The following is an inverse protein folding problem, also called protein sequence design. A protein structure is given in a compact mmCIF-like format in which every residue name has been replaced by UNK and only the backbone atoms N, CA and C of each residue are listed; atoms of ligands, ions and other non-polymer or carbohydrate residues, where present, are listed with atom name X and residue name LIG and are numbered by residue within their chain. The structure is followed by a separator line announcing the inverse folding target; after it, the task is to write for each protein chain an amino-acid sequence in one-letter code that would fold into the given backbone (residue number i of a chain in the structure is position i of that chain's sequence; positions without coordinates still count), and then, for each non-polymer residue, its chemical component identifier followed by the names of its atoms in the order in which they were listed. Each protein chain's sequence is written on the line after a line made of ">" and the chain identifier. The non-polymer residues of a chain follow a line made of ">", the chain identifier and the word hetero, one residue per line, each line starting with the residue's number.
data_IF_642620795410
#
_entry.id   IF_642620795410
#
_cell.length_a   1.000
_cell.length_b   1.000
_cell.length_c   1.000
_cell.angle_alpha   90.00
_cell.angle_beta   90.00
_cell.angle_gamma   90.00
#
_symmetry.space_group_name_H-M   'P 1'
#
loop_
_entity.id
_entity.type
_entity.pdbx_description
1 polymer ?
#
# COMPACT_ATOMS: atom_id res chain seq x y z
N UNK A 1 -8.95 19.46 -2.00
CA UNK A 1 -7.57 18.81 -1.48
C UNK A 1 -8.20 17.29 -2.14
N UNK A 2 -7.56 17.09 -2.94
CA UNK A 2 -7.15 15.66 -3.55
C UNK A 2 -5.87 14.82 -3.85
N UNK A 3 -5.22 13.58 -3.43
CA UNK A 3 -4.16 13.15 -3.59
C UNK A 3 -3.81 12.38 -4.64
N UNK A 4 -3.04 12.48 -5.57
CA UNK A 4 -3.33 11.73 -6.63
C UNK A 4 -3.08 10.25 -6.26
N UNK A 5 -3.55 9.70 -7.37
CA UNK A 5 -3.42 7.66 -7.04
C UNK A 5 -1.76 7.57 -7.15
N UNK A 6 -1.75 6.30 -6.73
CA UNK A 6 -0.39 5.44 -6.23
C UNK A 6 0.32 4.62 -7.92
N UNK A 7 1.08 4.96 -8.36
CA UNK A 7 2.21 4.54 -9.70
C UNK A 7 2.21 2.78 -9.25
N UNK A 8 2.78 2.18 -10.13
CA UNK A 8 3.58 0.85 -10.21
C UNK A 8 4.27 0.71 -9.29
N UNK A 9 5.21 1.91 -9.28
CA UNK A 9 6.78 1.81 -8.77
C UNK A 9 6.69 2.08 -6.79
N UNK A 10 5.57 2.24 -6.54
CA UNK A 10 5.33 3.17 -5.51
C UNK A 10 4.36 1.68 -4.38
N UNK A 11 3.88 0.67 -5.18
CA UNK A 11 2.85 -0.16 -4.65
C UNK A 11 4.02 -1.77 -4.49
N UNK A 12 4.37 -2.53 -3.54
CA UNK A 12 4.85 -3.28 -3.41
C UNK A 12 3.85 -4.47 -3.56
N UNK A 13 4.42 -5.46 -3.93
CA UNK A 13 3.43 -7.02 -4.13
C UNK A 13 4.02 -8.03 -3.21
N UNK A 14 3.62 -7.79 -1.70
CA UNK A 14 4.14 -8.99 -0.79
C UNK A 14 3.44 -10.34 -0.46
N UNK A 15 4.14 -11.63 -0.35
CA UNK A 15 3.66 -12.73 -0.28
C UNK A 15 2.81 -12.39 1.24
N UNK A 16 1.65 -13.15 1.31
CA UNK A 16 1.01 -12.67 2.25
C UNK A 16 0.39 -14.18 2.93
N UNK A 17 -0.07 -15.21 2.27
CA UNK A 17 0.00 -16.95 2.48
C UNK A 17 0.44 -17.88 1.53
N UNK A 18 1.22 -18.84 2.26
CA UNK A 18 1.77 -19.93 0.99
C UNK A 18 1.27 -21.34 1.42
N UNK A 19 1.03 -21.80 0.87
CA UNK A 19 0.43 -23.38 0.66
C UNK A 19 1.30 -24.10 -0.54
N UNK A 20 0.69 -25.79 -0.24
CA UNK A 20 1.28 -26.49 -2.01
C UNK A 20 0.60 -25.93 -3.17
N UNK A 21 -0.28 -25.34 -2.70
CA UNK A 21 -1.38 -24.88 -3.96
C UNK A 21 -1.03 -23.62 -4.98
N UNK A 22 0.12 -22.67 -4.02
CA UNK A 22 0.43 -21.49 -4.50
C UNK A 22 0.92 -20.56 -3.42
N UNK A 23 0.77 -19.18 -3.54
CA UNK A 23 0.84 -18.14 -2.57
C UNK A 23 -0.52 -17.11 -2.89
N UNK A 24 -0.81 -16.28 -1.83
CA UNK A 24 -1.53 -14.57 -2.01
C UNK A 24 -0.55 -14.00 -1.83
N UNK A 25 -1.06 -12.75 -2.38
CA UNK A 25 -0.12 -11.84 -2.40
C UNK A 25 -1.13 -10.48 -1.46
N UNK A 26 -0.45 -9.50 -0.88
CA UNK A 26 -1.23 -8.44 -0.71
C UNK A 26 -0.41 -6.69 -1.75
N UNK A 27 -1.06 -5.62 -1.73
CA UNK A 27 -0.51 -4.35 -2.61
C UNK A 27 -0.38 -3.81 -1.36
N UNK A 28 1.09 -3.20 -0.85
CA UNK A 28 1.18 -2.26 0.03
C UNK A 28 1.96 -1.49 -0.35
N UNK A 29 2.30 -0.26 0.20
CA UNK A 29 2.87 0.99 0.56
C UNK A 29 4.12 1.01 1.45
N UNK A 30 5.17 1.61 1.24
CA UNK A 30 6.08 2.45 2.31
C UNK A 30 5.57 3.69 2.59
N UNK A 31 6.14 3.77 3.85
CA UNK A 31 5.66 5.37 4.13
C UNK A 31 6.37 6.41 3.95
N UNK A 32 7.38 6.21 3.23
CA UNK A 32 8.32 6.90 2.31
C UNK A 32 7.18 7.39 1.00
N UNK A 33 6.27 6.60 0.08
CA UNK A 33 5.54 7.21 -0.76
C UNK A 33 4.27 8.09 -0.04
N UNK A 34 4.03 7.33 1.15
CA UNK A 34 2.93 8.53 1.88
C UNK A 34 4.25 9.93 2.21
N UNK A 35 5.36 10.08 2.16
CA UNK A 35 6.02 11.62 2.56
C UNK A 35 6.23 11.93 1.45
N UNK A 36 6.52 11.26 0.05
CA UNK A 36 6.19 11.99 -1.17
C UNK A 36 5.27 12.61 -1.69
N UNK A 37 3.79 11.70 -1.68
CA UNK A 37 2.79 12.41 -1.82
C UNK A 37 1.96 13.84 -1.01
N UNK A 38 2.61 13.70 0.40
CA UNK A 38 2.41 14.93 0.67
C UNK A 38 3.30 15.98 0.37
N UNK A 39 4.25 15.77 0.13
CA UNK A 39 5.29 16.89 0.05
C UNK A 39 4.53 17.51 -1.61
N UNK A 40 4.64 16.87 -2.55
CA UNK A 40 4.04 16.78 -3.89
C UNK A 40 2.12 17.62 -3.41
N UNK A 41 1.63 17.57 -2.98
CA UNK A 41 0.03 18.02 -2.59
C UNK A 41 0.15 18.79 -2.10
N UNK A 42 1.01 19.21 -0.82
CA UNK A 42 0.82 20.42 0.05
C UNK A 42 2.31 21.42 0.24
N UNK A 43 3.12 20.67 -0.18
CA UNK A 43 4.85 20.87 -0.46
C UNK A 43 5.31 20.80 1.38
N UNK A 44 6.52 20.31 1.75
CA UNK A 44 7.07 20.21 2.47
C UNK A 44 6.99 20.63 4.13
N UNK A 45 6.82 22.09 3.77
CA UNK A 45 6.59 22.60 5.28
C UNK A 45 4.76 22.74 5.52
N UNK A 46 3.81 22.29 4.27
CA UNK A 46 2.35 22.27 5.02
C UNK A 46 1.64 21.06 5.62
N UNK A 47 2.81 19.91 5.85
CA UNK A 47 2.59 18.64 6.43
C UNK A 47 3.43 18.23 7.92
N UNK A 48 3.06 18.02 8.73
CA UNK A 48 3.70 17.67 9.60
C UNK A 48 2.65 16.28 10.52
N UNK A 49 3.68 15.92 11.10
CA UNK A 49 3.04 14.37 11.96
C UNK A 49 3.85 14.43 13.39
N UNK A 50 3.28 13.87 14.40
CA UNK A 50 3.58 13.59 16.00
C UNK A 50 2.91 12.12 16.28
N UNK A 51 3.51 11.57 16.94
CA UNK A 51 3.14 9.94 17.87
C UNK A 51 2.71 10.37 18.78
N UNK A 52 1.95 9.92 19.76
CA UNK A 52 1.26 9.98 20.84
C UNK A 52 1.00 8.06 21.47
N UNK A 53 1.50 8.28 22.11
CA UNK A 53 0.89 6.95 23.06
C UNK A 53 -0.62 7.00 23.84
N UNK A 54 -1.34 6.25 23.59
CA UNK A 54 -2.86 6.34 24.35
C UNK A 54 -3.15 4.87 24.60
N UNK A 55 -3.56 4.77 25.58
CA UNK A 55 -3.56 3.45 26.23
C UNK A 55 -2.77 2.20 26.20
N UNK A 56 -1.62 2.83 26.01
CA UNK A 56 -0.55 1.57 25.53
C UNK A 56 -0.29 1.24 24.11
N UNK A 57 -0.88 1.85 23.29
CA UNK A 57 -0.65 1.83 21.91
C UNK A 57 -0.28 3.21 20.94
N UNK A 58 0.55 2.80 20.18
CA UNK A 58 1.46 3.93 19.77
C UNK A 58 0.32 4.72 18.27
N UNK A 59 -0.19 5.80 18.56
CA UNK A 59 -0.93 6.20 17.30
C UNK A 59 -0.01 7.45 16.60
N UNK A 60 -0.36 7.78 15.46
CA UNK A 60 0.27 8.47 14.43
C UNK A 60 -1.23 9.86 14.58
N UNK A 61 -0.91 10.99 14.22
CA UNK A 61 -1.64 12.07 13.59
C UNK A 61 -0.57 12.62 12.94
N UNK A 62 -1.51 13.14 11.49
CA UNK A 62 -1.00 13.45 10.32
C UNK A 62 -1.65 14.70 10.16
N UNK A 63 -0.96 15.94 10.33
CA UNK A 63 -1.69 16.84 10.26
C UNK A 63 -1.94 18.05 8.75
N UNK A 64 -2.14 18.58 8.21
CA UNK A 64 -2.52 19.46 7.12
C UNK A 64 -2.43 21.23 7.51
N UNK A 65 -1.84 21.83 6.91
CA UNK A 65 -2.06 23.42 6.94
C UNK A 65 -3.43 23.48 5.77
N UNK A 66 -4.30 24.53 6.30
CA UNK A 66 -4.91 25.13 5.51
C UNK A 66 -5.21 26.65 6.08
N UNK A 67 -3.91 27.06 4.60
CA UNK A 67 -4.26 28.71 4.88
C UNK A 67 -5.23 29.23 4.55
N UNK A 68 -5.37 30.26 5.72
CA UNK A 68 -6.58 31.14 5.66
C UNK A 68 -6.37 32.44 5.82
N UNK A 69 -7.15 33.83 5.62
CA UNK A 69 -6.87 34.94 5.55
C UNK A 69 -6.75 35.36 7.29
N UNK A 70 -6.68 34.57 7.96
CA UNK A 70 -6.69 34.78 9.38
C UNK A 70 -5.43 34.43 10.04
N UNK A 71 -4.61 33.42 9.19
CA UNK A 71 -3.63 32.45 9.67
C UNK A 71 -3.68 31.07 9.11
N UNK A 72 -2.33 30.06 9.67
CA UNK A 72 -2.55 28.85 9.64
C UNK A 72 -3.84 27.93 10.32
N UNK A 73 -4.00 27.01 9.50
CA UNK A 73 -5.21 25.96 10.36
C UNK A 73 -4.78 25.03 10.02
N UNK A 74 -4.63 23.71 10.99
CA UNK A 74 -4.08 23.13 11.31
C UNK A 74 -5.33 21.37 11.45
N UNK A 75 -5.56 21.06 10.56
CA UNK A 75 -6.65 20.07 10.49
C UNK A 75 -5.76 18.39 10.89
N UNK A 76 -6.34 17.72 11.77
CA UNK A 76 -5.77 16.41 12.18
C UNK A 76 -6.07 15.05 11.55
N UNK A 77 -5.91 14.07 11.19
CA UNK A 77 -5.97 12.87 11.08
C UNK A 77 -5.17 12.00 12.29
N UNK A 78 -5.86 10.63 12.80
CA UNK A 78 -5.33 10.32 13.30
C UNK A 78 -5.83 8.82 13.40
N UNK A 79 -4.71 7.53 13.49
CA UNK A 79 -4.78 6.55 13.55
C UNK A 79 -3.87 5.94 14.29
N UNK A 80 -3.94 4.54 14.80
CA UNK A 80 -2.95 3.24 15.23
C UNK A 80 -2.63 2.40 14.14
N UNK A 81 -1.28 1.90 14.68
CA UNK A 81 -0.47 0.82 13.80
C UNK A 81 -0.48 -0.36 14.80
N UNK A 82 -0.32 -1.46 14.06
CA UNK A 82 -0.48 -2.75 14.60
C UNK A 82 1.38 -2.94 14.67
N UNK A 83 1.39 -3.76 15.57
CA UNK A 83 3.22 -4.08 15.49
C UNK A 83 3.63 -5.26 14.58
N UNK A 84 5.03 -4.63 14.39
CA UNK A 84 5.52 -5.88 13.26
C UNK A 84 5.50 -6.98 14.02
N UNK A 85 6.22 -8.06 13.34
CA UNK A 85 7.21 -9.18 13.97
C UNK A 85 8.69 -9.00 14.45
N UNK A 86 9.09 -7.86 13.83
CA UNK A 86 10.17 -7.41 13.69
C UNK A 86 10.26 -6.04 13.67
N UNK A 87 11.28 -5.77 14.90
CA UNK A 87 11.46 -4.10 15.13
C UNK A 87 10.43 -3.50 15.45
N UNK A 88 9.47 -4.00 16.26
CA UNK A 88 8.02 -3.78 16.77
C UNK A 88 7.96 -2.12 16.67
N UNK A 89 8.67 -1.65 17.81
CA UNK A 89 8.31 -0.13 17.85
C UNK A 89 8.41 0.16 15.93
N UNK A 90 9.60 0.58 15.28
CA UNK A 90 9.61 1.07 14.42
C UNK A 90 8.77 0.45 13.11
N UNK A 91 8.18 -0.66 13.18
CA UNK A 91 7.19 -1.35 12.17
C UNK A 91 5.70 -0.10 13.13
N UNK A 92 4.76 -0.20 14.00
CA UNK A 92 4.35 0.02 14.29
C UNK A 92 3.78 1.73 14.23
N UNK A 93 5.32 2.33 14.65
CA UNK A 93 4.94 4.04 14.28
C UNK A 93 5.19 4.32 12.56
N UNK A 94 5.77 3.50 11.79
CA UNK A 94 5.05 3.49 10.08
C UNK A 94 4.00 3.04 10.02
N UNK A 95 3.64 2.21 10.34
CA UNK A 95 1.97 1.44 10.21
C UNK A 95 0.65 2.61 10.26
N UNK A 96 0.87 3.24 11.93
CA UNK A 96 0.27 4.10 12.04
C UNK A 96 0.29 5.31 11.02
N UNK A 97 1.67 5.83 11.06
CA UNK A 97 1.38 7.01 9.89
C UNK A 97 0.97 6.48 8.67
N UNK A 98 0.92 5.83 8.08
CA UNK A 98 0.34 5.20 6.68
C UNK A 98 -1.49 4.91 7.06
N UNK A 99 -1.55 4.33 8.30
CA UNK A 99 -3.20 4.51 8.08
C UNK A 99 -3.59 5.94 8.75
N UNK A 100 -2.94 6.83 9.39
CA UNK A 100 -3.38 8.21 9.39
C UNK A 100 -3.54 8.92 8.04
N UNK A 101 -2.60 8.94 7.36
CA UNK A 101 -2.79 9.15 5.48
C UNK A 101 -3.99 8.09 4.98
N UNK A 102 -4.30 7.07 5.31
CA UNK A 102 -5.38 6.45 4.85
C UNK A 102 -6.48 7.07 4.95
N UNK A 103 -6.74 8.26 6.05
CA UNK A 103 -7.51 8.89 6.78
C UNK A 103 -7.47 10.17 5.94
N UNK A 104 -6.69 10.50 5.24
CA UNK A 104 -6.87 11.71 4.46
C UNK A 104 -6.92 11.36 2.92
N UNK A 105 -6.76 9.85 2.35
CA UNK A 105 -7.14 9.62 1.12
C UNK A 105 -5.68 8.83 0.31
N UNK A 106 -4.58 9.16 0.99
CA UNK A 106 -3.82 8.20 0.29
C UNK A 106 -3.43 7.33 -0.09
N UNK A 107 -3.78 6.11 -0.82
CA UNK A 107 -3.35 4.70 -1.29
C UNK A 107 -4.69 4.17 -0.97
N UNK A 108 -5.62 4.84 -0.88
CA UNK A 108 -7.23 4.06 -0.59
C UNK A 108 -7.57 3.29 -1.29
N UNK A 109 -6.97 3.47 -2.47
CA UNK A 109 -7.00 2.30 -4.29
C UNK A 109 -6.33 0.94 -3.78
N UNK A 110 -5.44 0.95 -2.83
CA UNK A 110 -5.46 -0.56 -2.03
C UNK A 110 -6.21 -1.18 -1.30
N UNK A 111 -7.32 -0.98 -1.26
CA UNK A 111 -8.45 -1.50 -0.48
C UNK A 111 -9.32 -2.23 -1.71
N UNK A 112 -9.04 -1.70 -3.05
CA UNK A 112 -10.08 -1.99 -4.20
C UNK A 112 -9.29 -3.31 -4.43
N UNK A 113 -8.07 -3.62 -4.50
CA UNK A 113 -7.65 -4.73 -4.83
C UNK A 113 -8.49 -5.99 -4.39
N UNK A 114 -8.14 -6.87 -6.20
CA UNK A 114 -8.75 -8.01 -6.08
C UNK A 114 -7.89 -9.05 -5.57
N UNK A 115 -8.80 -10.48 -5.01
CA UNK A 115 -7.99 -11.42 -4.29
C UNK A 115 -6.68 -11.81 -5.59
N UNK A 116 -5.32 -11.61 -4.85
CA UNK A 116 -4.37 -11.96 -5.78
C UNK A 116 -3.71 -13.26 -5.71
N UNK A 117 -3.77 -14.42 -6.51
CA UNK A 117 -3.84 -15.75 -6.05
C UNK A 117 -2.79 -15.97 -7.38
N UNK A 118 -1.69 -16.69 -6.89
CA UNK A 118 -0.70 -17.11 -8.16
C UNK A 118 -0.67 -18.65 -8.04
N UNK A 119 -0.80 -19.74 -8.63
CA UNK A 119 -0.83 -20.74 -8.40
C UNK A 119 0.44 -21.38 -8.31
N UNK A 120 0.54 -22.60 -8.13
CA UNK A 120 2.36 -23.08 -7.71
C UNK A 120 2.79 -23.47 -8.84
N UNK A 121 2.51 -23.81 -9.95
CA UNK A 121 3.12 -23.47 -11.50
C UNK A 121 3.65 -22.35 -11.80
N UNK A 122 2.80 -21.34 -10.95
CA UNK A 122 3.63 -19.69 -11.21
C UNK A 122 4.73 -19.14 -10.08
N UNK A 123 4.98 -20.23 -9.29
CA UNK A 123 6.02 -19.78 -8.55
C UNK A 123 6.69 -20.52 -7.34
N UNK A 124 8.40 -20.86 -7.68
CA UNK A 124 8.70 -21.59 -6.82
C UNK A 124 8.59 -21.54 -5.55
N UNK A 125 7.66 -22.65 -5.20
CA UNK A 125 7.51 -22.73 -3.43
C UNK A 125 8.56 -23.95 -2.98
N UNK A 126 8.81 -23.47 -1.67
CA UNK A 126 9.92 -24.33 -1.10
C UNK A 126 9.07 -24.97 0.46
N UNK A 127 9.68 -26.45 0.84
CA UNK A 127 8.59 -26.54 1.61
C UNK A 127 10.17 -26.90 2.98
N UNK A 128 9.83 -26.21 4.39
CA UNK A 128 10.65 -26.82 5.58
C UNK A 128 9.82 -27.18 6.63
N UNK A 129 10.10 -28.44 7.56
CA UNK A 129 9.28 -28.47 8.58
C UNK A 129 7.90 -28.88 8.47
N UNK A 130 7.59 -29.27 7.33
CA UNK A 130 6.13 -29.26 6.59
C UNK A 130 5.18 -27.92 6.50
N UNK A 131 6.21 -26.38 6.57
CA UNK A 131 5.73 -25.50 6.32
C UNK A 131 6.06 -25.07 5.03
N UNK A 132 4.97 -24.65 4.49
CA UNK A 132 5.38 -24.24 2.58
C UNK A 132 5.82 -22.44 2.64
N UNK A 133 6.77 -21.87 2.05
CA UNK A 133 7.40 -20.77 1.91
C UNK A 133 7.74 -20.71 0.17
N UNK A 134 8.06 -19.80 0.29
CA UNK A 134 8.51 -19.27 -1.43
C UNK A 134 9.37 -17.85 -1.03
N UNK A 135 11.17 -17.86 -1.95
CA UNK A 135 11.67 -16.67 -2.02
C UNK A 135 11.58 -15.63 -2.95
N UNK A 136 10.44 -15.83 -4.09
CA UNK A 136 10.03 -15.18 -5.15
C UNK A 136 9.94 -13.80 -4.75
N UNK A 137 10.05 -13.01 -5.93
CA UNK A 137 10.34 -11.64 -5.59
C UNK A 137 8.67 -11.21 -6.39
N UNK A 138 7.94 -10.12 -6.29
CA UNK A 138 6.80 -10.12 -7.01
C UNK A 138 6.84 -8.56 -7.09
N UNK A 139 6.45 -7.73 -7.99
CA UNK A 139 6.36 -6.55 -8.58
C UNK A 139 5.12 -6.11 -9.31
N UNK A 140 4.16 -5.01 -9.14
CA UNK A 140 3.72 -4.73 -9.90
C UNK A 140 4.07 -4.24 -11.33
N UNK A 141 3.74 -4.82 -12.27
CA UNK A 141 3.85 -4.54 -13.73
C UNK A 141 3.56 -3.36 -14.28
N UNK A 142 1.87 -3.31 -13.98
CA UNK A 142 0.80 -2.20 -14.25
C UNK A 142 -0.09 -1.96 -13.58
N UNK A 143 -0.94 -0.73 -13.34
CA UNK A 143 -1.92 -0.63 -12.48
C UNK A 143 -2.32 0.76 -13.01
N UNK A 144 -4.10 0.02 -13.26
CA UNK A 144 -4.67 1.33 -13.88
C UNK A 144 -6.08 1.56 -12.63
N UNK A 145 -5.31 2.68 -12.03
CA UNK A 145 -6.44 3.14 -10.84
C UNK A 145 -7.65 4.18 -11.78
N UNK A 146 -8.59 4.19 -11.37
CA UNK A 146 -10.27 5.02 -11.89
C UNK A 146 -11.18 5.17 -10.85
N UNK A 147 -11.54 5.88 -10.76
CA UNK A 147 -12.51 6.51 -9.52
C UNK A 147 -11.73 6.29 -7.93
N UNK A 148 -10.54 6.23 -7.67
CA UNK A 148 -10.23 5.68 -6.38
C UNK A 148 -10.25 4.12 -6.67
N UNK A 149 -10.47 3.25 -7.70
CA UNK A 149 -10.67 1.81 -7.73
C UNK A 149 -9.46 1.49 -8.73
N UNK A 150 -8.72 0.13 -8.38
CA UNK A 150 -8.00 -0.61 -9.08
C UNK A 150 -8.76 -1.51 -10.26
N UNK A 151 -8.72 -1.31 -11.61
CA UNK A 151 -9.80 -1.62 -12.90
C UNK A 151 -9.27 -2.37 -13.59
N UNK A 152 -7.72 -2.09 -13.43
CA UNK A 152 -6.67 -3.24 -13.97
C UNK A 152 -5.09 -3.45 -12.98
N UNK A 153 -4.63 -4.81 -13.46
CA UNK A 153 -3.92 -4.78 -12.46
C UNK A 153 -2.46 -6.28 -12.76
N UNK A 154 -1.86 -6.21 -13.23
CA UNK A 154 -0.65 -7.06 -13.45
C UNK A 154 0.62 -7.56 -12.48
N UNK A 155 0.94 -8.36 -12.49
CA UNK A 155 2.06 -8.77 -11.39
C UNK A 155 2.79 -9.39 -12.49
N UNK A 156 4.13 -9.31 -12.05
CA UNK A 156 5.32 -10.30 -12.43
C UNK A 156 5.98 -10.83 -11.29
N UNK A 157 5.95 -11.78 -11.49
CA UNK A 157 7.02 -12.84 -10.99
C UNK A 157 8.27 -12.33 -11.17
N UNK A 158 9.21 -11.94 -10.58
CA UNK A 158 10.69 -11.24 -11.33
C UNK A 158 12.00 -12.52 -10.59
N UNK A 159 11.42 -13.40 -9.95
CA UNK A 159 12.34 -14.88 -10.04
C UNK A 159 12.28 -15.69 -11.43
N UNK A 160 10.96 -15.56 -11.74
CA UNK A 160 10.57 -15.98 -12.83
C UNK A 160 10.41 -15.54 -14.34
N UNK A 161 10.59 -14.44 -13.92
CA UNK A 161 10.73 -13.20 -15.30
C UNK A 161 9.64 -13.35 -15.86
N UNK A 162 8.34 -13.44 -15.82
CA UNK A 162 7.25 -13.46 -16.06
C UNK A 162 5.95 -13.09 -15.37
N UNK A 163 5.33 -12.24 -15.94
CA UNK A 163 3.91 -12.06 -16.09
C UNK A 163 2.83 -13.37 -14.94
N UNK A 164 2.44 -13.22 -14.11
CA UNK A 164 1.91 -14.72 -13.20
C UNK A 164 0.27 -14.15 -12.78
N UNK A 165 -0.19 -12.86 -12.80
CA UNK A 165 -1.15 -12.09 -12.55
C UNK A 165 -1.67 -11.43 -13.23
N UNK A 166 -3.29 -11.68 -13.99
CA UNK A 166 -3.40 -10.21 -14.40
C UNK A 166 -5.38 -10.41 -14.26
N UNK A 167 -5.56 -8.66 -13.78
CA UNK A 167 -6.82 -8.60 -13.49
C UNK A 167 -7.14 -7.41 -14.21
N UNK A 168 -8.64 -7.81 -15.29
CA UNK A 168 -9.20 -6.30 -16.27
C UNK A 168 -10.50 -6.26 -16.29
N UNK A 169 -10.92 -5.27 -15.44
CA UNK A 169 -12.34 -5.40 -15.44
C UNK A 169 -12.98 -3.64 -15.91
N UNK A 170 -11.94 -3.43 -17.22
CA UNK A 170 -12.08 -2.55 -18.16
C UNK A 170 -12.90 -3.03 -18.80
N UNK A 171 -14.00 -2.60 -19.51
CA UNK A 171 -14.87 -2.57 -20.74
C UNK A 171 -14.15 -2.72 -21.70
N UNK A 172 -13.94 -3.57 -22.65
CA UNK A 172 -13.33 -3.03 -23.48
C UNK A 172 -14.16 -2.46 -24.73
N UNK A 173 -13.93 -1.17 -25.10
CA UNK A 173 -14.34 -0.24 -25.91
C UNK A 173 -14.68 -1.52 -27.41
N UNK A 174 -16.02 -1.72 -27.83
CA UNK A 174 -16.56 -2.76 -28.16
C UNK A 174 -15.51 -1.19 -29.46
N UNK A 175 -14.86 -1.82 -30.55
CA UNK A 175 -14.52 -0.45 -31.74
C UNK A 175 -15.86 -0.18 -32.58
N UNK A 176 -15.71 1.24 -32.96
CA UNK A 176 -16.65 1.60 -33.45
C UNK A 176 -16.10 1.99 -34.64
#
# INVERSE_FOLDING_TARGET
>A
MEFRALTEKEIDARVATVNEKGCSLLLYKDARCDMRILDEAVGLERWQRKHELINGNLFCNVGINFPAEDGDHWVWKQDVGTESYTEKEKGQASDSFKRACFNWGIGRELYTAPYIWIPAKDVALTQKNNKWSTYDKFKVEQIIIKDGEIVALSIRNESLKRRVFLYDIRKKDVDK
#
